data_IF_079430346903
#
_entry.id   IF_079430346903
#
_cell.length_a   1.000
_cell.length_b   1.000
_cell.length_c   1.000
_cell.angle_alpha   90.00
_cell.angle_beta   90.00
_cell.angle_gamma   90.00
#
_symmetry.space_group_name_H-M   'P 1'
#
loop_
_entity.id
_entity.type
_entity.pdbx_description
1 polymer ?
#
# COMPACT_ATOMS: atom_id res chain seq x y z
N UNK A 1 -2.92 14.64 18.09
CA UNK A 1 -2.96 13.50 17.42
C UNK A 1 -2.30 12.48 17.79
N UNK A 2 -2.77 11.30 18.29
CA UNK A 2 -2.25 10.25 19.32
C UNK A 2 -1.62 9.41 18.48
N UNK A 3 0.08 9.65 18.28
CA UNK A 3 1.07 9.15 17.52
C UNK A 3 0.78 7.35 18.48
N UNK A 4 1.06 6.98 19.43
CA UNK A 4 0.61 5.63 20.03
C UNK A 4 0.00 4.84 18.78
N UNK A 5 -1.72 5.81 18.78
CA UNK A 5 -2.77 5.35 17.68
C UNK A 5 -2.38 4.66 16.14
N UNK A 6 -1.58 5.78 15.56
CA UNK A 6 -1.23 6.03 14.71
C UNK A 6 0.09 4.79 14.19
N UNK A 7 0.96 4.50 15.36
CA UNK A 7 2.41 3.40 15.23
C UNK A 7 1.25 1.95 15.09
N UNK A 8 0.28 2.08 15.93
CA UNK A 8 -0.43 1.14 16.12
C UNK A 8 -1.23 0.64 14.96
N UNK A 9 -1.64 1.48 14.57
CA UNK A 9 -2.47 1.04 13.00
C UNK A 9 -1.66 0.52 11.58
N UNK A 10 -0.73 1.85 11.75
CA UNK A 10 0.24 1.43 10.43
C UNK A 10 0.93 -0.41 10.73
N UNK A 11 1.43 -0.63 11.96
CA UNK A 11 1.93 -1.85 12.40
C UNK A 11 0.69 -2.77 11.43
N UNK A 12 -0.93 -2.87 12.08
CA UNK A 12 -1.61 -3.69 11.46
C UNK A 12 -1.79 -3.62 10.26
N UNK A 13 -1.54 -2.30 9.13
CA UNK A 13 -1.62 -2.17 7.57
C UNK A 13 -0.36 -3.08 7.39
N UNK A 14 0.90 -3.03 7.69
CA UNK A 14 1.86 -3.36 6.78
C UNK A 14 1.87 -4.40 7.07
N UNK A 15 1.40 -5.36 8.31
CA UNK A 15 1.06 -7.09 8.81
C UNK A 15 0.24 -8.01 7.83
N UNK A 16 -0.45 -7.05 7.87
CA UNK A 16 -2.03 -7.72 6.90
C UNK A 16 -1.81 -7.47 5.38
N UNK A 17 -0.89 -6.75 4.89
CA UNK A 17 -0.31 -6.31 3.27
C UNK A 17 0.87 -7.51 3.03
N UNK A 18 1.57 -7.80 4.24
CA UNK A 18 3.01 -8.44 4.18
C UNK A 18 2.60 -10.25 4.22
N UNK A 19 1.28 -10.12 4.40
CA UNK A 19 0.49 -11.69 4.21
C UNK A 19 0.85 -11.91 2.67
N UNK A 20 0.36 -10.89 1.91
CA UNK A 20 0.55 -10.91 0.58
C UNK A 20 1.72 -10.79 -0.08
N UNK A 21 1.86 -9.52 0.02
CA UNK A 21 3.13 -8.67 -0.40
C UNK A 21 4.95 -9.60 0.34
N UNK A 22 5.63 -10.21 -0.49
CA UNK A 22 7.28 -10.32 0.77
C UNK A 22 8.18 -9.59 0.20
N UNK A 23 8.36 -8.86 1.43
CA UNK A 23 9.85 -7.93 1.10
C UNK A 23 9.75 -7.07 0.34
N UNK A 24 8.47 -6.16 0.96
CA UNK A 24 8.14 -4.61 0.43
C UNK A 24 7.79 -3.78 1.47
N UNK A 25 8.04 -3.98 2.76
CA UNK A 25 7.47 -3.46 3.92
C UNK A 25 7.83 -1.97 3.89
N UNK A 26 8.92 -1.54 3.66
CA UNK A 26 9.50 0.13 3.33
C UNK A 26 7.98 0.82 2.43
N UNK A 27 8.13 0.25 1.08
CA UNK A 27 6.92 0.22 0.05
C UNK A 27 5.42 0.47 0.35
N UNK A 28 5.07 -0.47 1.47
CA UNK A 28 4.11 -0.70 2.05
C UNK A 28 3.73 0.61 2.72
N UNK A 29 5.26 0.96 3.59
CA UNK A 29 5.15 1.71 4.76
C UNK A 29 4.84 3.39 3.93
N UNK A 30 5.79 3.60 2.73
CA UNK A 30 5.61 4.76 2.24
C UNK A 30 4.47 4.88 1.35
N UNK A 31 3.82 3.78 1.10
CA UNK A 31 2.15 3.74 0.25
C UNK A 31 1.61 4.55 2.02
N UNK A 32 1.20 4.12 2.87
CA UNK A 32 0.88 4.23 4.13
C UNK A 32 0.60 5.10 4.56
N UNK A 33 2.15 6.39 4.55
CA UNK A 33 2.32 7.40 5.07
C UNK A 33 1.41 8.67 3.64
N UNK A 34 1.85 7.96 2.40
CA UNK A 34 1.64 9.11 0.99
C UNK A 34 0.12 8.90 1.31
N UNK A 35 -0.68 8.01 1.63
CA UNK A 35 -2.06 7.77 1.65
C UNK A 35 -2.97 9.27 2.93
N UNK A 36 -1.88 8.29 3.93
CA UNK A 36 -2.12 9.42 5.01
C UNK A 36 -2.03 11.42 4.95
N UNK A 37 -1.73 11.40 4.04
CA UNK A 37 -1.05 12.75 3.06
C UNK A 37 -1.64 13.62 2.34
N UNK A 38 -2.79 12.43 1.93
CA UNK A 38 -3.70 12.67 0.43
C UNK A 38 -2.99 12.46 -0.38
N UNK A 39 -1.44 12.40 -0.67
CA UNK A 39 -0.78 12.30 -1.82
C UNK A 39 -0.97 11.12 -3.07
N UNK A 40 -0.02 11.22 -4.15
CA UNK A 40 -0.34 9.89 -5.07
C UNK A 40 1.10 9.49 -5.07
N UNK A 41 1.11 8.05 -5.22
CA UNK A 41 2.15 7.44 -5.32
C UNK A 41 2.61 6.65 -6.63
N UNK A 42 3.94 6.81 -7.14
CA UNK A 42 4.28 6.17 -8.30
C UNK A 42 5.09 5.04 -8.08
N UNK A 43 4.55 3.81 -8.16
CA UNK A 43 4.98 2.58 -8.29
C UNK A 43 5.92 2.16 -9.01
N UNK A 44 7.63 2.26 -9.23
CA UNK A 44 8.49 2.03 -10.34
C UNK A 44 9.12 1.02 -9.42
N UNK A 45 9.16 0.03 -10.78
CA UNK A 45 9.86 -1.15 -10.18
C UNK A 45 9.52 -2.20 -12.00
N UNK A 46 10.52 -3.12 -11.57
CA UNK A 46 10.45 -4.35 -12.87
C UNK A 46 9.05 -4.73 -13.07
N UNK A 47 8.84 -5.15 -14.17
CA UNK A 47 7.67 -5.80 -14.69
C UNK A 47 7.40 -7.36 -13.56
N UNK A 48 6.06 -7.79 -13.73
CA UNK A 48 5.77 -8.47 -12.54
C UNK A 48 6.13 -8.35 -11.17
N UNK A 49 6.91 -7.64 -10.54
CA UNK A 49 7.00 -7.57 -9.15
C UNK A 49 5.84 -6.85 -8.44
N UNK A 50 4.96 -7.21 -8.43
CA UNK A 50 3.68 -8.19 -7.67
C UNK A 50 2.99 -6.00 -7.47
N UNK A 51 3.72 -5.13 -8.34
CA UNK A 51 3.16 -4.10 -8.09
C UNK A 51 1.03 -3.42 -7.89
N UNK A 52 0.40 -4.42 -8.55
CA UNK A 52 -0.94 -4.32 -9.05
C UNK A 52 -1.50 -5.25 -7.67
N UNK A 53 -0.66 -5.97 -7.21
CA UNK A 53 -1.28 -6.64 -6.34
C UNK A 53 -1.21 -6.41 -5.03
N UNK A 54 -0.08 -5.60 -4.95
CA UNK A 54 0.60 -4.39 -3.34
C UNK A 54 -0.79 -3.26 -3.43
N UNK A 55 -0.78 -2.53 -3.96
CA UNK A 55 -2.01 -1.40 -4.03
C UNK A 55 -4.01 -2.58 -3.88
N UNK A 56 -3.94 -3.78 -4.68
CA UNK A 56 -4.83 -4.69 -4.13
C UNK A 56 -5.44 -5.27 -3.25
N UNK A 57 -3.94 -5.15 -2.44
CA UNK A 57 -3.70 -5.80 -0.84
C UNK A 57 -4.28 -4.64 0.40
N UNK A 58 -3.22 -3.30 -0.79
CA UNK A 58 -3.36 -2.37 0.84
C UNK A 58 -5.09 -1.88 0.42
N UNK A 59 -5.56 -1.79 -0.89
CA UNK A 59 -6.99 -0.89 -0.57
C UNK A 59 -7.86 -2.17 -0.06
N UNK A 60 -7.92 -3.82 -0.12
CA UNK A 60 -8.74 -4.75 0.98
C UNK A 60 -8.56 -4.27 2.09
N UNK A 61 -7.15 -3.98 3.10
CA UNK A 61 -6.75 -4.17 4.37
C UNK A 61 -7.48 -2.45 4.59
N UNK A 62 -7.64 -1.74 3.98
CA UNK A 62 -8.48 -0.55 4.25
C UNK A 62 -9.72 -0.26 4.05
N UNK A 63 -10.39 -1.53 3.28
CA UNK A 63 -11.61 -1.64 3.10
C UNK A 63 -12.30 -0.44 1.90
N UNK A 64 -10.89 -0.17 0.90
CA UNK A 64 -10.95 0.72 0.03
C UNK A 64 -11.41 0.35 -1.37
N UNK A 65 -12.34 1.11 -2.19
CA UNK A 65 -12.45 0.38 -3.70
C UNK A 65 -10.87 0.46 -4.33
N UNK A 66 -10.96 -0.64 -5.09
CA UNK A 66 -9.87 -0.47 -6.02
C UNK A 66 -10.23 -0.37 -7.39
N UNK A 67 -9.66 0.50 -8.62
CA UNK A 67 -10.08 0.36 -9.34
C UNK A 67 -8.49 0.68 -10.42
N UNK A 68 -8.54 -0.30 -11.69
CA UNK A 68 -7.09 -0.08 -12.33
C UNK A 68 -7.67 0.30 -13.75
N UNK A 69 -6.96 1.27 -14.26
CA UNK A 69 -6.98 1.97 -15.56
C UNK A 69 -5.62 1.55 -16.28
N UNK A 70 -5.60 0.94 -17.16
CA UNK A 70 -4.35 0.22 -18.57
C UNK A 70 -3.88 1.29 -19.61
N UNK A 71 -3.28 2.25 -19.23
CA UNK A 71 -2.79 2.74 -20.19
C UNK A 71 -2.70 1.50 -21.75
N UNK A 72 -2.97 2.41 -22.76
CA UNK A 72 -2.59 1.74 -24.12
C UNK A 72 -1.11 1.55 -24.20
N UNK A 73 -1.12 0.92 -24.73
CA UNK A 73 0.39 0.26 -25.82
C UNK A 73 0.93 1.40 -26.40
#
# INVERSE_FOLDING_TARGET
MDTLKFQEIRGKIIDNVSKVIVGKDEVIELVTVCFICGGHVLLDDIPGMGKTMLIKAFSKTLGCDFKRIQFTP
#
